data_IF_157319887711
#
_entry.id   IF_157319887711
#
_cell.length_a   1.000
_cell.length_b   1.000
_cell.length_c   1.000
_cell.angle_alpha   90.00
_cell.angle_beta   90.00
_cell.angle_gamma   90.00
#
_symmetry.space_group_name_H-M   'P 1'
#
loop_
_entity.id
_entity.type
_entity.pdbx_description
1 polymer ?
#
# COMPACT_ATOMS: atom_id res chain seq x y z
N UNK A 1 5.39 -40.14 0.36
CA UNK A 1 4.42 -39.94 0.69
C UNK A 1 3.78 -38.90 0.30
N UNK A 2 3.60 -38.05 -0.57
CA UNK A 2 3.33 -36.54 -1.27
C UNK A 2 2.78 -35.88 -0.59
N UNK A 3 2.98 -34.72 -0.16
CA UNK A 3 2.56 -33.98 0.56
C UNK A 3 1.90 -32.73 -0.83
N UNK A 4 0.37 -32.74 -0.23
CA UNK A 4 -0.81 -32.47 -1.41
C UNK A 4 -0.30 -31.11 -1.68
N UNK A 5 -0.13 -30.66 -3.05
CA UNK A 5 0.08 -29.53 -3.29
C UNK A 5 -1.57 -28.67 -3.56
N UNK A 6 -2.09 -28.72 -2.84
CA UNK A 6 -3.22 -27.84 -2.26
C UNK A 6 -3.15 -26.35 -2.89
N UNK A 7 -2.93 -26.06 -4.13
CA UNK A 7 -2.96 -24.88 -4.70
C UNK A 7 -4.13 -24.14 -3.65
N UNK A 8 -3.05 -23.11 -3.14
CA UNK A 8 -3.81 -22.10 -2.35
C UNK A 8 -3.89 -21.28 -3.45
N UNK A 9 -5.37 -20.69 -3.13
CA UNK A 9 -6.01 -19.63 -4.03
C UNK A 9 -5.18 -18.56 -4.39
N UNK A 10 -5.27 -18.07 -5.78
CA UNK A 10 -4.23 -16.91 -5.69
C UNK A 10 -4.82 -15.68 -4.90
N UNK A 11 -5.57 -15.31 -3.97
CA UNK A 11 -6.42 -14.33 -3.33
C UNK A 11 -4.48 -14.04 -2.22
N UNK A 12 -5.19 -12.77 -2.50
CA UNK A 12 -4.33 -11.68 -1.87
C UNK A 12 -4.93 -11.10 0.05
N UNK A 13 -4.68 -10.69 0.90
CA UNK A 13 -5.47 -10.27 2.23
C UNK A 13 -4.53 -8.91 2.21
N UNK A 14 -5.13 -7.79 2.77
CA UNK A 14 -4.66 -6.58 2.93
C UNK A 14 -5.93 -5.91 4.30
N UNK A 15 -5.13 -5.75 5.13
CA UNK A 15 -5.51 -5.16 6.43
C UNK A 15 -4.88 -3.97 6.72
N UNK A 16 -5.81 -2.63 7.03
CA UNK A 16 -5.55 -1.37 7.42
C UNK A 16 -6.37 -0.74 7.78
N UNK A 17 -6.35 0.96 7.44
CA UNK A 17 -7.20 1.98 7.36
C UNK A 17 -7.71 2.72 6.80
N UNK A 18 -9.00 2.86 5.94
CA UNK A 18 -9.41 3.55 4.68
C UNK A 18 -10.10 4.70 5.57
N UNK A 19 -10.18 6.27 4.85
CA UNK A 19 -11.28 7.21 5.44
C UNK A 19 -11.82 8.00 4.31
N UNK A 20 -12.61 8.55 4.31
CA UNK A 20 -13.37 9.29 3.89
C UNK A 20 -12.53 10.80 3.40
N UNK A 21 -12.42 10.69 2.31
CA UNK A 21 -11.49 11.98 1.46
C UNK A 21 -12.47 12.76 1.25
N UNK A 22 -12.08 14.07 1.26
CA UNK A 22 -12.45 15.58 1.13
C UNK A 22 -11.73 15.98 -0.10
N UNK A 23 -11.68 16.80 -1.32
CA UNK A 23 -10.62 16.90 -2.03
C UNK A 23 -11.38 18.53 -1.72
N UNK A 24 -10.44 19.66 -1.77
CA UNK A 24 -10.62 20.99 -1.84
C UNK A 24 -10.36 21.22 -3.05
N UNK A 25 -11.24 22.22 -3.83
CA UNK A 25 -11.31 23.41 -5.33
C UNK A 25 -9.58 23.21 -5.27
N UNK A 26 -9.01 23.28 -6.30
CA UNK A 26 -7.61 23.76 -6.27
C UNK A 26 -7.19 25.43 -6.19
N UNK A 27 -6.29 26.07 -6.15
CA UNK A 27 -6.21 27.10 -5.83
C UNK A 27 -7.19 28.25 -4.92
N UNK A 28 -8.18 27.62 -4.51
CA UNK A 28 -8.97 28.65 -3.77
C UNK A 28 -9.47 27.62 -2.35
N UNK A 29 -9.67 28.99 -0.99
CA UNK A 29 -9.69 28.80 0.26
C UNK A 29 -11.53 28.22 -0.15
N UNK A 30 -11.63 27.55 0.77
CA UNK A 30 -13.09 26.80 1.09
C UNK A 30 -13.62 28.07 1.47
N UNK A 31 -15.24 28.03 1.45
CA UNK A 31 -16.30 29.27 1.86
C UNK A 31 -17.24 28.35 2.18
N UNK A 32 -18.28 28.74 2.52
CA UNK A 32 -19.67 28.46 2.95
C UNK A 32 -20.75 28.50 0.95
N UNK A 33 -21.20 26.88 1.27
CA UNK A 33 -21.98 27.09 -0.06
C UNK A 33 -21.09 26.00 -1.21
N UNK A 34 -19.87 26.25 -0.62
CA UNK A 34 -18.84 25.01 -1.84
C UNK A 34 -18.96 23.71 -1.66
N UNK A 35 -19.48 22.96 -3.40
CA UNK A 35 -19.50 21.40 -3.45
C UNK A 35 -18.52 21.47 -3.15
N UNK A 36 -17.69 20.19 -2.36
CA UNK A 36 -16.97 19.42 -2.67
C UNK A 36 -17.16 17.32 -2.89
N UNK A 37 -16.68 16.88 -3.88
CA UNK A 37 -16.28 15.81 -4.02
C UNK A 37 -15.62 14.86 -2.77
N UNK A 38 -16.43 14.00 -2.72
CA UNK A 38 -16.01 13.11 -1.70
C UNK A 38 -16.15 11.74 -2.20
N UNK A 39 -15.10 10.94 -1.62
CA UNK A 39 -14.02 9.98 -2.04
C UNK A 39 -13.77 8.95 -0.41
N UNK A 40 -13.30 8.29 -0.93
CA UNK A 40 -12.05 7.29 0.24
C UNK A 40 -11.09 7.19 -0.38
N UNK A 41 -9.78 6.81 0.84
CA UNK A 41 -8.45 6.60 0.22
C UNK A 41 -8.01 6.09 1.63
N UNK A 42 -6.68 5.25 1.49
CA UNK A 42 -6.49 4.33 2.17
C UNK A 42 -5.33 3.57 1.67
N UNK A 43 -4.09 3.19 2.09
CA UNK A 43 -2.91 2.44 1.51
C UNK A 43 -3.14 0.95 1.28
N UNK A 44 -3.85 0.79 1.54
CA UNK A 44 -4.23 -0.81 2.00
C UNK A 44 -5.42 -1.29 1.36
N UNK A 45 -6.62 -0.68 1.37
CA UNK A 45 -7.34 -0.19 0.13
C UNK A 45 -7.03 -0.03 -1.08
N UNK A 46 -6.34 0.95 -1.28
CA UNK A 46 -5.85 1.60 -2.60
C UNK A 46 -4.58 -0.13 -3.66
N UNK A 47 -3.75 -0.90 -2.62
CA UNK A 47 -3.41 -2.23 -2.94
C UNK A 47 -4.89 -3.01 -3.01
N UNK A 48 -5.67 -3.17 -2.33
CA UNK A 48 -7.13 -4.15 -2.88
C UNK A 48 -7.35 -3.93 -3.90
N UNK A 49 -7.49 -2.52 -4.29
CA UNK A 49 -9.01 -1.81 -5.13
C UNK A 49 -7.42 -2.27 -6.56
N UNK A 50 -6.79 -2.00 -7.26
CA UNK A 50 -5.63 -2.56 -7.84
C UNK A 50 -5.75 -3.77 -7.89
N UNK A 51 -5.09 -4.34 -7.01
CA UNK A 51 -5.40 -6.40 -7.25
C UNK A 51 -6.65 -6.63 -8.09
N UNK A 52 -7.53 -5.97 -7.54
CA UNK A 52 -9.38 -6.67 -7.85
C UNK A 52 -9.10 -6.19 -9.46
N UNK A 53 -8.96 -4.71 -9.39
CA UNK A 53 -8.82 -4.08 -10.99
C UNK A 53 -7.56 -5.08 -12.05
N UNK A 54 -7.08 -5.41 -11.67
CA UNK A 54 -6.20 -6.33 -12.40
C UNK A 54 -6.64 -7.87 -12.32
N UNK A 55 -7.89 -8.63 -11.56
CA UNK A 55 -8.36 -9.68 -11.52
C UNK A 55 -7.80 -10.71 -10.69
N UNK A 56 -6.72 -9.80 -9.73
CA UNK A 56 -6.71 -10.69 -8.35
C UNK A 56 -7.86 -11.06 -7.22
N UNK A 57 -8.28 -12.16 -6.63
CA UNK A 57 -9.17 -11.98 -5.44
C UNK A 57 -8.26 -11.91 -4.48
N UNK A 58 -8.87 -10.65 -3.93
CA UNK A 58 -8.44 -9.44 -2.62
C UNK A 58 -9.62 -9.44 -1.74
N UNK A 59 -9.20 -9.52 -0.39
CA UNK A 59 -10.03 -9.50 0.63
C UNK A 59 -9.46 -8.32 1.69
N UNK A 60 -10.17 -7.10 1.57
CA UNK A 60 -9.88 -6.09 2.82
C UNK A 60 -10.24 -6.26 3.97
N UNK A 61 -9.43 -6.57 5.07
CA UNK A 61 -9.68 -6.19 6.37
C UNK A 61 -9.42 -4.83 7.25
N UNK A 62 -10.93 -4.47 7.84
CA UNK A 62 -10.55 -3.22 8.71
C UNK A 62 -11.59 -2.91 9.84
N UNK A 63 -11.99 -1.78 10.37
CA UNK A 63 -13.00 -1.67 11.32
C UNK A 63 -13.03 -0.26 10.70
N UNK A 64 -14.21 0.07 10.77
CA UNK A 64 -15.26 1.53 10.38
C UNK A 64 -16.43 1.81 11.64
N UNK A 65 -15.93 3.20 11.44
CA UNK A 65 -17.21 3.40 12.21
C UNK A 65 -18.67 2.78 12.08
N UNK A 66 -19.91 3.41 13.17
CA UNK A 66 -21.07 3.34 12.38
C UNK A 66 -21.85 4.31 12.13
N UNK A 67 -21.15 4.73 10.88
CA UNK A 67 -21.77 6.55 10.38
C UNK A 67 -21.59 6.17 8.94
N UNK A 68 -22.26 7.35 8.74
CA UNK A 68 -22.15 8.12 7.00
C UNK A 68 -20.76 7.24 5.90
N UNK A 69 -19.62 7.51 6.98
CA UNK A 69 -18.34 7.58 6.17
C UNK A 69 -18.05 5.89 6.10
N UNK A 70 -18.43 5.60 7.43
CA UNK A 70 -18.16 4.07 7.07
C UNK A 70 -18.48 3.10 6.21
N UNK A 71 -20.29 3.43 6.14
CA UNK A 71 -20.90 3.02 4.81
C UNK A 71 -20.28 3.09 3.48
N UNK A 72 -20.07 4.58 3.21
CA UNK A 72 -18.79 5.22 1.66
C UNK A 72 -17.87 4.12 1.48
N UNK A 73 -17.05 3.90 2.50
CA UNK A 73 -15.43 3.38 2.56
C UNK A 73 -16.09 2.11 2.09
N UNK A 74 -16.68 1.38 2.74
CA UNK A 74 -17.25 0.03 2.31
C UNK A 74 -18.14 -0.19 1.64
N UNK A 75 -18.95 0.54 0.62
CA UNK A 75 -19.78 0.47 -0.53
C UNK A 75 -18.60 0.58 -1.60
N UNK A 76 -17.74 1.52 -1.49
CA UNK A 76 -17.00 1.87 -2.69
C UNK A 76 -15.66 1.17 -2.66
N UNK A 77 -15.31 0.57 -1.99
CA UNK A 77 -14.46 -0.92 -1.85
C UNK A 77 -14.92 -2.18 -2.17
N UNK A 78 -16.18 -2.29 -2.52
CA UNK A 78 -17.45 -3.46 -2.63
C UNK A 78 -17.52 -2.82 -4.15
N UNK A 79 -18.10 -1.96 -4.68
CA UNK A 79 -17.77 -1.44 -5.72
C UNK A 79 -16.75 -1.76 -7.32
N UNK A 80 -15.41 -1.94 -6.55
CA UNK A 80 -14.69 -2.04 -7.00
C UNK A 80 -14.23 -3.74 -7.00
N UNK A 81 -15.20 -4.71 -6.58
CA UNK A 81 -14.57 -6.04 -6.73
C UNK A 81 -14.28 -6.79 -5.40
N UNK A 82 -13.63 -5.88 -4.45
CA UNK A 82 -12.94 -6.20 -3.29
C UNK A 82 -13.99 -6.83 -2.44
N UNK A 83 -13.34 -8.03 -1.55
CA UNK A 83 -14.17 -8.46 -0.41
C UNK A 83 -13.72 -7.93 0.57
N UNK A 84 -14.82 -6.97 1.20
CA UNK A 84 -14.83 -6.59 2.31
C UNK A 84 -14.90 -7.45 3.60
N UNK A 85 -14.29 -6.96 4.48
CA UNK A 85 -14.46 -7.64 5.99
C UNK A 85 -14.02 -6.90 6.94
N UNK A 86 -15.31 -6.06 7.43
CA UNK A 86 -14.82 -5.05 8.14
C UNK A 86 -16.16 -4.68 9.22
N UNK A 87 -15.18 -5.14 10.72
CA UNK A 87 -16.19 -4.74 11.85
C UNK A 87 -16.79 -3.60 11.98
N UNK A 88 -17.82 -3.09 12.57
CA UNK A 88 -18.34 -1.64 12.42
C UNK A 88 -18.30 -1.65 14.20
N UNK A 89 -17.59 0.05 14.72
CA UNK A 89 -17.57 0.27 15.60
C UNK A 89 -19.03 1.18 16.07
N UNK A 90 -19.33 0.64 16.90
CA UNK A 90 -20.59 1.99 17.53
C UNK A 90 -20.23 2.93 17.99
N UNK A 91 -19.04 3.29 18.72
CA UNK A 91 -18.53 4.19 19.58
C UNK A 91 -17.23 4.85 19.16
N UNK A 92 -16.47 4.96 17.81
CA UNK A 92 -16.02 5.23 17.18
C UNK A 92 -16.15 5.82 15.77
N UNK A 93 -15.71 6.90 15.24
CA UNK A 93 -16.34 7.57 13.62
C UNK A 93 -15.02 6.84 13.19
N UNK A 94 -15.73 6.75 11.62
CA UNK A 94 -14.16 6.53 10.72
C UNK A 94 -13.90 7.37 10.30
N UNK A 95 -12.31 7.42 9.95
CA UNK A 95 -11.22 8.19 9.87
C UNK A 95 -11.88 9.61 8.70
N UNK A 96 -11.36 10.63 8.56
CA UNK A 96 -11.61 11.65 7.55
C UNK A 96 -10.66 12.14 6.73
N UNK A 97 -10.15 12.17 5.61
CA UNK A 97 -8.77 13.33 5.73
C UNK A 97 -9.51 14.17 4.67
N UNK A 98 -8.82 15.44 4.73
CA UNK A 98 -9.12 16.29 3.57
C UNK A 98 -7.90 16.98 2.46
N UNK A 99 -8.19 16.81 1.30
CA UNK A 99 -6.79 17.58 0.78
C UNK A 99 -7.29 18.45 -0.19
N UNK A 100 -5.97 19.54 0.13
CA UNK A 100 -6.15 20.45 -0.04
C UNK A 100 -4.89 21.57 -0.70
N UNK A 101 -5.25 22.21 -1.56
CA UNK A 101 -3.74 22.96 -2.80
C UNK A 101 -4.57 24.09 -2.64
N UNK A 102 -3.21 25.27 -2.46
CA UNK A 102 -3.41 26.63 -2.40
C UNK A 102 -2.53 27.17 -3.42
N UNK A 103 -2.93 27.86 -4.51
CA UNK A 103 -2.24 28.74 -4.82
C UNK A 103 -0.65 28.34 -5.83
N UNK A 104 -0.83 27.11 -6.17
CA UNK A 104 0.32 25.87 -6.86
C UNK A 104 1.13 25.53 -6.24
N UNK A 105 0.88 25.73 -4.38
CA UNK A 105 1.89 25.02 -3.08
C UNK A 105 1.41 23.60 -4.11
N UNK A 106 2.70 22.58 -3.46
CA UNK A 106 2.12 20.85 -3.48
C UNK A 106 0.82 20.92 -2.64
N UNK A 107 0.39 19.47 -2.94
CA UNK A 107 -1.37 19.39 -2.17
C UNK A 107 -0.90 19.12 -0.58
N UNK A 108 -1.83 19.16 0.29
CA UNK A 108 -1.44 19.06 1.53
C UNK A 108 -2.50 18.33 2.54
N UNK A 109 -2.30 17.08 3.02
CA UNK A 109 -3.33 16.40 3.09
C UNK A 109 -3.26 16.72 5.01
N UNK A 110 -5.07 17.01 5.27
CA UNK A 110 -5.28 16.96 6.71
C UNK A 110 -5.95 15.80 7.35
N UNK A 111 -5.12 15.35 8.09
CA UNK A 111 -6.02 14.03 8.97
C UNK A 111 -7.17 14.35 10.03
N UNK A 112 -8.19 13.43 10.19
CA UNK A 112 -9.11 14.00 11.24
C UNK A 112 -9.11 12.36 11.85
N UNK A 113 -8.07 11.71 12.12
CA UNK A 113 -8.39 10.21 12.56
C UNK A 113 -8.25 9.73 13.62
N UNK A 114 -7.36 10.52 14.63
CA UNK A 114 -7.23 10.20 16.38
C UNK A 114 -8.27 9.81 16.87
N UNK A 115 -8.58 8.68 17.08
CA UNK A 115 -9.44 7.69 17.87
C UNK A 115 -10.46 7.38 16.76
N UNK A 116 -10.21 6.86 15.37
CA UNK A 116 -10.73 6.35 14.20
C UNK A 116 -11.01 4.96 14.96
N UNK A 117 -12.07 4.55 14.42
CA UNK A 117 -12.83 3.15 14.18
C UNK A 117 -11.38 2.33 14.20
N UNK A 118 -10.82 2.41 13.20
CA UNK A 118 -9.31 1.71 12.59
C UNK A 118 -8.03 2.01 13.70
N UNK A 119 -8.22 2.80 14.74
CA UNK A 119 -6.70 2.91 15.64
C UNK A 119 -7.31 1.93 16.56
N UNK A 120 -8.68 0.87 16.75
CA UNK A 120 -9.39 0.32 17.79
C UNK A 120 -9.49 -1.15 17.31
N UNK A 121 -8.80 -1.32 15.77
CA UNK A 121 -8.33 -2.52 15.19
C UNK A 121 -8.14 -3.04 16.29
N UNK A 122 -8.43 -4.53 16.21
CA UNK A 122 -7.88 -5.53 17.60
C UNK A 122 -7.63 -6.86 16.66
N UNK A 123 -7.27 -7.88 17.56
CA UNK A 123 -6.52 -9.51 17.01
C UNK A 123 -7.89 -9.77 16.92
N UNK A 124 -9.02 -9.41 17.60
CA UNK A 124 -10.28 -9.89 17.41
C UNK A 124 -11.15 -9.68 16.31
N UNK A 125 -10.77 -9.24 15.32
CA UNK A 125 -11.43 -8.28 13.83
C UNK A 125 -10.81 -9.23 12.89
N UNK A 126 -9.59 -10.04 13.41
CA UNK A 126 -8.94 -10.61 12.44
C UNK A 126 -9.98 -12.07 11.77
N UNK A 127 -10.12 -12.51 10.71
CA UNK A 127 -10.33 -13.74 10.58
C UNK A 127 -9.14 -14.65 10.16
N UNK A 128 -8.79 -15.27 10.96
CA UNK A 128 -7.85 -16.33 11.02
C UNK A 128 -7.28 -17.29 9.88
N UNK A 129 -8.75 -17.78 8.96
CA UNK A 129 -8.84 -18.49 8.29
C UNK A 129 -8.81 -17.72 7.09
N UNK A 130 -8.59 -16.77 6.72
CA UNK A 130 -9.12 -15.76 5.29
C UNK A 130 -7.25 -15.55 5.58
N UNK A 131 -6.74 -15.31 6.58
CA UNK A 131 -5.42 -15.35 6.34
C UNK A 131 -4.56 -16.12 6.36
N UNK A 132 -4.71 -17.30 6.33
CA UNK A 132 -4.34 -18.62 6.26
C UNK A 132 -4.51 -19.18 5.27
N UNK A 133 -5.64 -18.88 4.34
CA UNK A 133 -5.97 -19.43 3.29
C UNK A 133 -5.63 -18.09 2.19
N UNK A 134 -5.06 -17.32 1.87
CA UNK A 134 -4.66 -16.36 1.31
C UNK A 134 -2.82 -16.61 1.17
N UNK A 135 -2.35 -16.71 -0.69
CA UNK A 135 -1.53 -16.33 -1.01
C UNK A 135 -0.42 -15.72 0.01
N UNK A 136 -0.75 -13.83 -0.57
CA UNK A 136 -0.22 -13.12 0.34
C UNK A 136 -0.87 -11.99 1.54
N UNK A 137 -0.58 -11.60 2.39
CA UNK A 137 -0.86 -11.05 3.35
C UNK A 137 0.48 -9.60 3.40
N UNK A 138 -0.63 -8.45 2.54
CA UNK A 138 0.18 -7.09 2.56
C UNK A 138 -0.07 -6.49 3.79
N UNK A 139 0.75 -5.73 4.25
CA UNK A 139 0.68 -5.03 5.14
C UNK A 139 1.43 -3.42 5.03
N UNK A 140 1.19 -1.93 5.79
CA UNK A 140 1.70 -1.38 5.77
C UNK A 140 2.30 -1.00 7.05
N UNK A 141 3.17 0.01 7.14
CA UNK A 141 3.75 0.93 8.34
C UNK A 141 2.69 2.02 8.76
N UNK A 142 1.40 1.78 8.06
CA UNK A 142 0.28 3.28 8.60
C UNK A 142 0.05 2.56 9.67
N UNK A 143 -1.00 0.90 9.72
CA UNK A 143 -1.91 0.20 10.17
C UNK A 143 -0.94 0.44 11.98
N UNK A 144 0.11 -0.32 11.90
CA UNK A 144 0.67 -0.04 13.40
C UNK A 144 0.67 1.02 14.09
N UNK A 145 0.55 2.50 12.96
CA UNK A 145 1.21 3.67 14.06
C UNK A 145 0.19 4.30 14.33
N UNK A 146 -0.83 3.58 13.69
CA UNK A 146 -2.57 4.26 14.74
C UNK A 146 -2.61 3.70 16.20
N UNK A 147 -1.44 3.28 16.71
CA UNK A 147 -1.89 2.87 18.22
C UNK A 147 -1.54 1.24 18.92
N UNK A 148 -1.78 1.14 20.16
CA UNK A 148 -0.70 -0.41 20.34
C UNK A 148 -1.52 -1.33 19.66
N UNK A 149 -3.21 -1.07 20.26
CA UNK A 149 -4.09 -2.65 19.51
C UNK A 149 -3.91 -2.65 18.55
N UNK A 150 -4.34 -1.57 17.36
CA UNK A 150 -3.58 -1.91 15.70
C UNK A 150 -2.35 -2.75 15.55
N UNK A 151 -1.06 -2.11 16.35
CA UNK A 151 0.31 -2.65 15.89
C UNK A 151 0.17 -4.06 16.12
N UNK A 152 -0.78 -4.70 17.81
CA UNK A 152 -1.12 -5.98 18.20
C UNK A 152 -1.61 -6.93 17.12
N UNK A 153 -2.68 -5.67 16.20
CA UNK A 153 -3.29 -7.01 15.18
C UNK A 153 -2.82 -7.28 14.07
N UNK A 154 -1.43 -6.06 13.82
CA UNK A 154 -0.70 -6.46 12.69
C UNK A 154 0.18 -7.32 12.98
N UNK A 155 0.49 -7.33 14.09
CA UNK A 155 1.76 -8.94 14.87
C UNK A 155 1.09 -10.03 14.60
N UNK A 156 0.12 -9.99 15.56
CA UNK A 156 -1.32 -11.51 15.34
C UNK A 156 -1.21 -11.87 13.71
N UNK A 157 -1.80 -10.93 12.96
CA UNK A 157 -1.74 -10.97 11.44
C UNK A 157 -0.62 -11.99 10.91
N UNK A 158 0.69 -11.40 11.08
CA UNK A 158 1.81 -12.22 10.80
C UNK A 158 2.37 -13.56 10.94
N UNK A 159 2.17 -13.38 13.03
CA UNK A 159 1.67 -15.23 12.99
C UNK A 159 1.33 -15.81 12.45
N UNK A 160 -0.19 -15.35 11.96
CA UNK A 160 -0.79 -16.60 11.47
C UNK A 160 -0.76 -16.94 10.10
N UNK A 161 -0.59 -15.74 9.49
CA UNK A 161 0.41 -16.28 7.64
C UNK A 161 1.61 -16.70 8.14
N UNK A 162 2.47 -16.85 9.00
CA UNK A 162 3.87 -17.66 8.94
C UNK A 162 3.25 -18.57 9.48
N UNK A 163 2.28 -19.09 10.40
CA UNK A 163 1.95 -20.74 10.80
C UNK A 163 1.59 -21.19 10.08
N UNK A 164 0.47 -20.40 9.08
CA UNK A 164 -0.29 -21.29 7.64
C UNK A 164 0.66 -20.98 6.40
N UNK A 165 2.14 -20.42 6.55
CA UNK A 165 3.47 -19.99 5.40
C UNK A 165 2.47 -19.29 3.90
N UNK A 166 1.57 -18.52 4.61
CA UNK A 166 1.50 -17.50 3.78
C UNK A 166 2.31 -16.63 3.77
N UNK A 167 3.15 -15.84 2.39
CA UNK A 167 3.83 -14.90 2.20
C UNK A 167 3.30 -13.74 2.69
N UNK A 168 4.46 -13.43 3.58
CA UNK A 168 3.67 -11.94 4.47
C UNK A 168 4.61 -10.67 3.50
N UNK A 169 3.90 -9.83 3.11
CA UNK A 169 4.46 -8.58 2.36
C UNK A 169 4.13 -7.45 3.09
N UNK A 170 5.22 -6.47 3.47
CA UNK A 170 5.26 -5.53 4.03
C UNK A 170 5.56 -4.09 3.30
N UNK A 171 4.67 -2.91 3.15
CA UNK A 171 5.38 -1.47 2.66
C UNK A 171 5.94 -0.98 3.75
N UNK A 172 6.75 -0.67 3.74
CA UNK A 172 6.90 0.64 5.01
C UNK A 172 6.40 1.82 5.10
N UNK A 173 6.06 2.50 3.98
CA UNK A 173 4.75 3.43 3.71
C UNK A 173 5.02 4.69 4.78
N UNK A 174 5.88 5.14 5.17
CA UNK A 174 6.03 5.63 6.81
C UNK A 174 5.70 6.93 6.50
N UNK A 175 4.70 7.35 7.69
CA UNK A 175 4.32 8.59 7.72
C UNK A 175 4.28 9.38 8.97
N UNK A 176 5.60 10.38 8.73
CA UNK A 176 6.16 11.27 10.39
C UNK A 176 5.02 11.82 11.33
N UNK A 177 4.14 12.10 10.78
CA UNK A 177 2.34 12.70 11.38
C UNK A 177 1.97 11.47 12.71
N UNK A 178 2.42 9.95 12.62
CA UNK A 178 1.56 9.21 13.20
C UNK A 178 2.74 8.60 13.92
N UNK A 179 4.09 8.54 13.89
CA UNK A 179 4.97 8.07 14.95
C UNK A 179 5.51 9.29 16.26
N UNK A 180 5.73 8.64 17.05
CA UNK A 180 6.36 9.14 18.20
C UNK A 180 7.57 9.33 17.92
N UNK A 181 8.79 9.98 18.13
CA UNK A 181 10.16 10.21 17.83
C UNK A 181 10.96 8.99 18.39
N UNK A 182 11.93 8.21 17.79
CA UNK A 182 12.39 7.21 17.93
C UNK A 182 11.51 6.13 17.69
N UNK A 183 10.65 5.84 17.88
CA UNK A 183 9.38 4.65 17.66
C UNK A 183 8.98 3.99 16.38
N UNK A 184 9.21 4.78 15.21
CA UNK A 184 8.99 4.78 13.84
C UNK A 184 10.39 3.34 13.41
N UNK A 185 11.92 4.31 13.36
CA UNK A 185 12.79 2.70 13.26
C UNK A 185 12.67 1.77 13.96
N UNK A 186 12.35 1.26 15.07
CA UNK A 186 12.25 0.34 15.83
C UNK A 186 11.17 -0.28 15.63
N UNK A 187 9.99 0.13 15.41
CA UNK A 187 9.02 -1.38 14.94
C UNK A 187 9.24 -1.17 13.85
N UNK A 188 9.27 -0.68 12.52
CA UNK A 188 9.29 -0.51 11.24
C UNK A 188 10.84 -2.04 11.20
N UNK A 189 11.32 -1.51 11.54
CA UNK A 189 12.71 -2.59 11.62
C UNK A 189 12.02 -4.23 11.83
N UNK A 190 11.41 -3.98 13.19
CA UNK A 190 10.87 -5.34 13.76
C UNK A 190 9.85 -6.22 12.64
N UNK A 191 9.22 -5.07 11.76
CA UNK A 191 7.89 -5.74 10.83
C UNK A 191 8.74 -5.96 9.53
N UNK A 192 9.48 -5.49 9.41
CA UNK A 192 10.53 -5.78 8.01
C UNK A 192 11.54 -6.94 8.49
N UNK A 193 11.61 -7.39 9.42
CA UNK A 193 13.10 -8.65 9.82
C UNK A 193 11.54 -10.04 9.87
N UNK A 194 10.31 -9.57 9.73
CA UNK A 194 9.29 -10.38 10.09
C UNK A 194 8.32 -10.70 8.34
N UNK A 195 8.75 -9.69 7.94
CA UNK A 195 8.29 -9.88 6.64
C UNK A 195 9.20 -10.78 5.13
N UNK A 196 8.35 -11.59 4.25
CA UNK A 196 9.34 -11.98 3.38
C UNK A 196 9.55 -11.39 2.69
N UNK A 197 8.54 -10.53 2.15
CA UNK A 197 9.29 -9.34 1.45
C UNK A 197 8.70 -7.82 1.68
N UNK A 198 9.85 -7.17 1.60
CA UNK A 198 9.67 -5.30 1.98
C UNK A 198 9.57 -4.65 0.64
N UNK A 199 8.86 -3.21 0.74
CA UNK A 199 8.86 -2.33 -0.14
C UNK A 199 9.27 -0.93 0.76
N UNK A 200 9.61 -0.54 0.31
CA UNK A 200 10.27 0.78 0.66
C UNK A 200 10.82 2.17 -0.54
N UNK A 201 10.56 3.48 0.00
CA UNK A 201 11.13 4.52 -0.51
C UNK A 201 12.70 4.55 -0.21
N UNK A 202 13.41 5.87 -0.98
CA UNK A 202 14.91 5.16 -0.73
C UNK A 202 14.95 5.97 0.98
N UNK A 203 14.14 6.75 1.59
CA UNK A 203 14.27 7.90 2.62
C UNK A 203 13.51 6.73 3.55
N UNK A 204 12.63 6.09 3.12
CA UNK A 204 11.99 4.65 4.64
C UNK A 204 13.04 3.87 4.61
N UNK A 205 13.58 3.28 3.37
CA UNK A 205 14.65 2.48 3.59
C UNK A 205 16.03 2.96 4.70
N UNK A 206 16.48 4.14 4.42
CA UNK A 206 17.70 4.88 5.30
C UNK A 206 16.89 5.27 6.69
N UNK A 207 15.36 5.63 7.06
CA UNK A 207 14.95 5.56 8.29
C UNK A 207 14.98 4.16 8.79
N UNK A 208 14.44 3.48 8.49
CA UNK A 208 14.22 1.83 9.36
C UNK A 208 16.04 1.12 9.47
N UNK A 209 16.93 1.38 9.03
CA UNK A 209 17.96 1.18 9.26
C UNK A 209 18.94 1.88 10.16
N UNK A 210 18.52 3.23 10.69
CA UNK A 210 18.95 4.42 11.24
C UNK A 210 20.30 5.03 10.57
N UNK A 211 20.15 4.83 9.66
CA UNK A 211 21.31 5.53 8.41
C UNK A 211 20.93 6.83 7.92
N UNK A 212 21.08 7.91 8.85
CA UNK A 212 20.63 9.36 8.26
C UNK A 212 21.56 9.75 9.52
N UNK A 213 22.91 9.98 8.73
CA UNK A 213 23.54 11.17 8.89
C UNK A 213 23.58 12.25 8.05
N UNK A 214 23.19 12.75 7.88
CA UNK A 214 22.93 14.21 6.81
C UNK A 214 24.55 14.21 6.28
N UNK A 215 24.62 13.96 5.02
CA UNK A 215 25.47 13.97 4.38
C UNK A 215 26.43 12.70 3.56
N UNK A 216 25.92 10.97 3.78
CA UNK A 216 26.37 9.97 3.31
C UNK A 216 25.20 9.79 2.24
N UNK A 217 25.46 9.45 1.21
CA UNK A 217 24.91 8.88 -0.01
C UNK A 217 25.20 7.28 -0.04
N UNK A 218 24.24 6.55 0.74
CA UNK A 218 23.95 5.67 0.78
C UNK A 218 23.52 5.43 -0.40
N UNK A 219 24.33 3.70 -1.36
CA UNK A 219 23.59 3.67 -2.82
C UNK A 219 22.23 2.95 -2.44
N UNK A 220 21.28 2.90 -3.42
CA UNK A 220 20.30 1.99 -3.81
C UNK A 220 20.43 0.63 -3.25
N UNK A 221 21.42 -0.39 -3.53
CA UNK A 221 21.25 -1.78 -3.76
C UNK A 221 22.17 -1.87 -2.02
N UNK A 222 23.02 -1.27 -1.72
CA UNK A 222 23.53 -1.01 0.16
C UNK A 222 22.32 -1.05 1.02
N UNK A 223 21.06 0.24 0.26
CA UNK A 223 20.01 -0.09 1.38
C UNK A 223 18.91 -1.28 1.25
N UNK A 224 19.10 -1.69 0.48
CA UNK A 224 18.22 -3.41 0.11
C UNK A 224 18.63 -3.97 0.75
N UNK A 225 20.21 -4.43 0.68
CA UNK A 225 21.01 -5.45 1.58
C UNK A 225 20.81 -4.95 2.93
N UNK A 226 20.95 -3.96 3.45
CA UNK A 226 20.53 -3.77 4.84
C UNK A 226 19.44 -3.77 5.17
N UNK A 227 18.24 -3.69 4.63
CA UNK A 227 16.77 -4.26 4.69
C UNK A 227 16.63 -5.84 5.08
N UNK A 228 17.48 -6.37 3.68
CA UNK A 228 17.30 -7.59 3.42
C UNK A 228 18.13 -8.27 5.06
N UNK A 229 18.87 -7.27 5.58
CA UNK A 229 19.95 -8.57 6.38
C UNK A 229 18.67 -8.36 7.98
N UNK A 230 17.82 -7.70 7.99
CA UNK A 230 16.41 -7.86 8.75
C UNK A 230 15.99 -9.12 9.14
N UNK A 231 15.95 -9.64 7.65
CA UNK A 231 15.04 -10.91 7.54
C UNK A 231 14.24 -11.00 6.19
N UNK A 232 14.15 -10.45 5.33
CA UNK A 232 13.13 -10.10 4.12
C UNK A 232 14.06 -11.11 3.39
N UNK A 233 13.69 -11.89 2.88
CA UNK A 233 14.18 -12.44 1.76
C UNK A 233 14.17 -12.00 0.24
N UNK A 234 12.78 -11.36 -0.07
CA UNK A 234 13.09 -10.05 -1.07
C UNK A 234 13.22 -8.57 -0.87
N UNK A 235 13.85 -7.73 -1.17
CA UNK A 235 13.08 -6.24 -0.77
C UNK A 235 13.53 -5.76 -2.11
N UNK A 236 12.50 -4.46 -2.22
CA UNK A 236 12.07 -3.68 -3.18
C UNK A 236 11.97 -2.13 -3.15
N UNK A 237 12.72 -1.47 -3.47
CA UNK A 237 13.09 0.02 -3.38
C UNK A 237 12.37 0.41 -4.38
N UNK A 238 11.37 1.64 -3.93
CA UNK A 238 10.43 2.29 -5.24
C UNK A 238 11.59 3.54 -5.19
N UNK A 239 11.58 4.04 -6.10
CA UNK A 239 13.02 5.19 -7.00
C UNK A 239 11.96 6.27 -7.80
N UNK A 240 10.98 6.08 -7.35
CA UNK A 240 10.47 7.23 -8.21
C UNK A 240 10.31 7.16 -10.02
N UNK A 241 10.58 8.13 -10.19
CA UNK A 241 10.79 8.62 -11.51
C UNK A 241 12.12 7.83 -12.00
N UNK A 242 13.22 6.91 -11.99
CA UNK A 242 13.56 6.21 -11.56
C UNK A 242 13.64 4.54 -11.90
N UNK A 243 12.28 4.64 -11.55
CA UNK A 243 11.80 3.63 -11.53
C UNK A 243 11.61 2.95 -10.17
N UNK A 244 12.40 1.40 -10.12
CA UNK A 244 12.49 0.15 -8.48
C UNK A 244 13.58 -0.79 -8.75
N UNK A 245 14.28 -1.07 -7.75
CA UNK A 245 15.11 -2.19 -7.74
C UNK A 245 14.92 -3.23 -6.89
N UNK A 246 15.12 -4.58 -7.13
CA UNK A 246 14.93 -5.43 -6.52
C UNK A 246 16.10 -6.25 -6.05
N UNK A 247 16.64 -6.63 -4.76
CA UNK A 247 17.29 -7.59 -4.10
C UNK A 247 16.61 -9.03 -3.63
N UNK A 248 16.79 -9.64 -4.54
CA UNK A 248 15.86 -11.29 -4.40
C UNK A 248 17.26 -12.15 -4.12
N UNK A 249 17.41 -12.50 -2.44
CA UNK A 249 18.09 -13.19 -2.72
C UNK A 249 19.61 -12.57 -2.39
N UNK A 250 20.14 -13.01 -3.12
CA UNK A 250 22.19 -12.31 -3.25
C UNK A 250 21.70 -11.34 -4.92
N UNK A 251 20.92 -10.94 -6.14
CA UNK A 251 20.64 -10.78 -6.97
C UNK A 251 20.07 -9.70 -7.16
N UNK A 252 20.94 -8.34 -7.46
CA UNK A 252 20.35 -7.10 -7.65
C UNK A 252 19.65 -7.17 -9.12
N UNK A 253 17.88 -6.52 -9.54
CA UNK A 253 17.69 -6.70 -10.27
C UNK A 253 17.07 -5.07 -10.21
N UNK A 254 17.37 -4.38 -11.32
CA UNK A 254 16.61 -2.91 -11.44
C UNK A 254 16.00 -3.11 -12.70
N UNK A 255 14.73 -2.18 -12.55
CA UNK A 255 13.51 -1.94 -13.53
C UNK A 255 13.39 -0.19 -13.85
N UNK A 256 14.01 0.04 -14.87
CA UNK A 256 13.36 1.54 -15.21
C UNK A 256 11.89 1.71 -15.62
N UNK A 257 11.62 3.27 -15.07
CA UNK A 257 10.18 3.37 -15.60
C UNK A 257 10.10 4.03 -16.79
N UNK A 258 9.34 4.13 -17.29
CA UNK A 258 9.31 5.32 -18.91
C UNK A 258 8.42 6.56 -18.17
N UNK A 259 8.93 8.04 -18.47
CA UNK A 259 8.45 9.30 -18.19
C UNK A 259 7.39 8.95 -18.57
N UNK A 260 6.04 10.03 -17.46
CA UNK A 260 4.72 10.28 -17.22
C UNK A 260 4.77 11.34 -17.27
N UNK A 261 3.72 12.01 -17.41
CA UNK A 261 3.10 13.37 -17.24
C UNK A 261 2.12 13.45 -15.90
N UNK A 262 2.93 14.27 -15.25
CA UNK A 262 2.50 13.59 -13.31
C UNK A 262 1.27 14.96 -13.24
N UNK A 263 0.19 14.34 -13.14
CA UNK A 263 -1.02 15.37 -12.37
C UNK A 263 -1.23 14.98 -10.70
N UNK A 264 -1.19 13.65 -10.51
CA UNK A 264 -1.21 13.90 -8.79
C UNK A 264 -0.10 12.50 -8.91
N UNK A 265 0.91 12.66 -7.75
CA UNK A 265 2.16 11.31 -7.55
C UNK A 265 1.09 10.65 -6.26
N UNK A 266 0.05 10.79 -5.75
CA UNK A 266 -0.35 10.37 -4.74
C UNK A 266 -1.14 8.94 -5.10
N UNK A 267 -0.85 7.71 -4.57
CA UNK A 267 -1.53 6.53 -4.63
C UNK A 267 -0.24 5.86 -5.42
N UNK A 268 1.04 6.59 -6.30
CA UNK A 268 1.22 5.78 -6.95
C UNK A 268 2.62 4.45 -6.40
N UNK A 269 2.15 4.89 -5.26
CA UNK A 269 3.17 3.58 -4.31
C UNK A 269 2.56 2.67 -3.92
N UNK A 270 1.19 2.61 -3.96
CA UNK A 270 0.26 1.86 -3.47
C UNK A 270 0.03 1.07 -4.92
N UNK A 271 -0.47 1.58 -5.78
CA UNK A 271 -0.36 1.46 -7.16
C UNK A 271 0.69 0.41 -7.78
N UNK A 272 1.87 1.02 -7.65
CA UNK A 272 3.10 0.08 -7.54
C UNK A 272 2.85 -1.22 -6.75
N UNK A 273 3.20 -1.38 -5.54
CA UNK A 273 2.45 -3.01 -5.62
C UNK A 273 1.22 -3.36 -5.69
N UNK A 274 0.59 -2.92 -5.50
CA UNK A 274 -0.58 -3.71 -6.69
C UNK A 274 -0.27 -4.89 -7.49
N UNK A 275 0.29 -3.91 -8.41
CA UNK A 275 1.21 -4.22 -9.79
C UNK A 275 1.84 -5.29 -10.12
N UNK A 276 3.14 -4.86 -8.63
CA UNK A 276 4.01 -6.17 -8.37
C UNK A 276 3.11 -7.06 -7.55
N UNK A 277 2.41 -7.11 -7.04
CA UNK A 277 1.61 -8.36 -6.31
C UNK A 277 1.23 -9.30 -7.14
N UNK A 278 -0.34 -8.18 -8.15
CA UNK A 278 -0.53 -8.96 -9.10
C UNK A 278 0.48 -9.90 -9.69
N UNK A 279 1.33 -9.77 -10.55
CA UNK A 279 2.20 -10.71 -11.20
C UNK A 279 3.02 -11.63 -10.34
N UNK A 280 3.48 -11.24 -8.87
CA UNK A 280 3.65 -12.29 -8.05
C UNK A 280 2.71 -13.65 -8.07
N UNK A 281 1.30 -12.98 -7.54
CA UNK A 281 0.72 -14.46 -7.63
C UNK A 281 0.44 -15.18 -8.85
N UNK A 282 0.98 -14.49 -10.00
CA UNK A 282 0.82 -14.82 -11.35
C UNK A 282 2.37 -15.95 -11.35
N UNK A 283 2.92 -16.04 -10.74
CA UNK A 283 4.34 -16.93 -10.60
C UNK A 283 5.14 -16.39 -11.97
N UNK A 284 5.03 -14.63 -11.73
CA UNK A 284 6.10 -13.64 -12.71
C UNK A 284 7.28 -13.86 -11.73
N UNK A 285 8.47 -13.78 -12.83
CA UNK A 285 9.58 -13.02 -12.47
C UNK A 285 9.49 -12.19 -11.51
N UNK A 286 10.58 -11.66 -10.77
CA UNK A 286 11.08 -10.51 -10.22
C UNK A 286 11.10 -9.19 -11.42
N UNK A 287 12.13 -9.63 -11.94
CA UNK A 287 12.04 -8.38 -12.99
C UNK A 287 10.71 -8.18 -13.55
N UNK A 288 9.71 -9.28 -14.04
CA UNK A 288 8.53 -8.85 -14.02
C UNK A 288 7.47 -8.13 -13.35
N UNK A 289 7.40 -8.61 -12.14
CA UNK A 289 7.05 -8.12 -11.01
C UNK A 289 7.23 -5.97 -10.95
N UNK A 290 8.66 -6.41 -11.09
CA UNK A 290 9.09 -5.03 -11.11
C UNK A 290 8.09 -3.99 -12.48
N UNK A 291 8.55 -3.96 -13.57
CA UNK A 291 7.93 -3.81 -14.62
C UNK A 291 6.50 -3.56 -14.61
N UNK A 292 5.73 -4.58 -13.52
CA UNK A 292 4.14 -4.39 -14.03
C UNK A 292 3.84 -3.17 -13.17
N UNK A 293 4.70 -3.23 -11.75
CA UNK A 293 4.76 -2.60 -10.75
C UNK A 293 4.88 -1.20 -11.33
N UNK A 294 6.26 -0.60 -12.22
CA UNK A 294 6.50 0.67 -12.68
C UNK A 294 5.11 0.90 -13.59
N UNK A 295 4.60 0.25 -13.97
CA UNK A 295 3.40 0.71 -15.44
C UNK A 295 2.03 0.92 -14.50
N UNK A 296 1.44 0.34 -13.46
CA UNK A 296 0.68 0.48 -12.85
C UNK A 296 0.77 1.70 -12.01
N UNK A 297 2.18 1.99 -11.47
CA UNK A 297 2.16 3.21 -10.57
C UNK A 297 2.58 4.28 -11.48
N UNK A 298 3.33 4.43 -12.46
CA UNK A 298 2.80 5.13 -13.80
C UNK A 298 1.68 5.73 -13.92
N UNK A 299 0.93 4.78 -14.27
CA UNK A 299 -0.69 4.79 -14.63
C UNK A 299 -1.63 5.55 -14.34
N UNK A 300 -0.97 5.90 -12.42
CA UNK A 300 -1.95 6.35 -11.46
C UNK A 300 -1.50 7.58 -11.88
N UNK A 301 -0.49 8.38 -11.83
CA UNK A 301 0.41 9.53 -11.62
C UNK A 301 -0.17 10.02 -12.99
N UNK A 302 -1.16 9.55 -14.10
CA UNK A 302 -1.81 10.44 -14.88
C UNK A 302 -2.94 11.15 -14.41
N UNK A 303 -3.70 10.36 -13.30
CA UNK A 303 -5.03 11.02 -13.18
C UNK A 303 -5.33 11.59 -11.44
N UNK A 304 -5.85 12.62 -11.07
CA UNK A 304 -5.89 12.93 -10.24
C UNK A 304 -6.70 11.79 -9.11
N UNK A 305 -6.36 11.52 -7.50
CA UNK A 305 -7.07 11.10 -6.79
C UNK A 305 -5.74 9.99 -6.19
N UNK A 306 -5.94 9.12 -5.18
CA UNK A 306 -5.53 8.46 -4.73
C UNK A 306 -5.20 6.50 -5.51
N UNK A 307 -6.64 5.97 -6.61
CA UNK A 307 -6.58 4.89 -6.49
C UNK A 307 -7.47 5.16 -8.18
N UNK A 308 -7.95 6.28 -8.45
CA UNK A 308 -9.09 6.62 -9.70
C UNK A 308 -8.10 6.00 -10.64
N UNK A 309 -6.90 6.37 -10.72
CA UNK A 309 -6.00 6.02 -12.19
C UNK A 309 -5.62 4.59 -11.82
N UNK A 310 -6.09 3.58 -11.62
CA UNK A 310 -5.34 2.24 -10.89
C UNK A 310 -5.95 1.53 -12.53
N UNK A 311 -5.49 0.85 -13.26
CA UNK A 311 -5.94 0.53 -14.72
C UNK A 311 -6.45 -1.10 -14.43
N UNK A 312 -7.37 -1.05 -15.16
CA UNK A 312 -7.34 -2.63 -15.64
C UNK A 312 -6.40 -3.42 -16.39
N UNK A 313 -6.55 -4.32 -16.80
CA UNK A 313 -5.65 -5.53 -17.88
C UNK A 313 -5.77 -4.94 -19.57
N UNK A 314 -6.70 -4.64 -19.57
CA UNK A 314 -7.24 -4.30 -20.94
C UNK A 314 -6.81 -2.74 -21.22
N UNK A 315 -6.64 -1.74 -20.04
CA UNK A 315 -6.31 -0.59 -19.97
C UNK A 315 -4.24 -0.53 -20.17
N UNK A 316 -4.14 -1.41 -19.15
CA UNK A 316 -2.90 -1.70 -19.13
C UNK A 316 -2.21 -2.40 -20.55
N UNK A 317 -3.18 -2.68 -21.48
CA UNK A 317 -2.35 -3.35 -22.46
C UNK A 317 -2.50 -2.19 -23.89
N UNK A 318 -3.79 -1.27 -23.69
CA UNK A 318 -3.61 0.00 -24.24
C UNK A 318 -2.44 0.84 -23.90
N UNK A 319 -2.02 1.24 -22.91
CA UNK A 319 -0.62 2.11 -22.44
C UNK A 319 0.38 1.67 -23.02
N UNK A 320 0.87 0.17 -23.28
CA UNK A 320 1.93 -0.82 -24.16
C UNK A 320 1.48 -0.55 -25.58
N UNK A 321 0.61 -0.88 -25.99
CA UNK A 321 0.15 -0.41 -27.62
C UNK A 321 1.16 0.85 -27.47
N UNK A 322 0.34 1.95 -27.34
CA UNK A 322 1.03 3.39 -27.84
C UNK A 322 1.99 3.90 -27.70
N UNK A 323 3.04 2.93 -26.54
CA UNK A 323 4.18 3.36 -26.43
C UNK A 323 4.78 2.97 -28.04
N UNK A 324 4.94 1.38 -28.21
CA UNK A 324 5.10 0.77 -29.23
C UNK A 324 4.86 1.37 -30.57
N UNK A 325 3.62 2.66 -30.93
CA UNK A 325 3.52 2.85 -32.25
C UNK A 325 4.12 4.67 -31.94
N UNK A 326 4.24 4.73 -30.60
CA UNK A 326 5.21 6.35 -31.22
C UNK A 326 6.90 5.63 -30.97
N UNK A 327 7.40 4.58 -31.12
CA UNK A 327 8.65 4.64 -31.40
C UNK A 327 8.70 4.07 -32.75
N UNK A 328 7.60 3.89 -33.73
CA UNK A 328 7.87 4.02 -35.37
C UNK A 328 7.86 5.51 -35.98
#
# INVERSE_FOLDING_TARGET
MSAGDGSRSGAVVTLGETMALITAPSGRHLRGGTTLPIGIGGAESNVAIGLARLNVPVTWISRVGDDAFGSLVTREIRAEGVRVLASVDPDARTGLMVKEQLHGTPWRVRYYRDGSAASRFSPADLDSSVIAGARVLHLTGITPALGPTALATVRRAIEIAREAGTLVSFDVNHRAALWAVGEAERVLAELCGSADLVFAGRTEAALVLGEVAPGEAVDDESLARGLAKLGASTVVLKLGARGALALDGDETIVAATEPVDVVDPVGAGDAFVAGYLSALVENQSVAQCLRRGNRVGGAVCRVRGDWEGLPTPEELHQLDSQLEDVVR
#
